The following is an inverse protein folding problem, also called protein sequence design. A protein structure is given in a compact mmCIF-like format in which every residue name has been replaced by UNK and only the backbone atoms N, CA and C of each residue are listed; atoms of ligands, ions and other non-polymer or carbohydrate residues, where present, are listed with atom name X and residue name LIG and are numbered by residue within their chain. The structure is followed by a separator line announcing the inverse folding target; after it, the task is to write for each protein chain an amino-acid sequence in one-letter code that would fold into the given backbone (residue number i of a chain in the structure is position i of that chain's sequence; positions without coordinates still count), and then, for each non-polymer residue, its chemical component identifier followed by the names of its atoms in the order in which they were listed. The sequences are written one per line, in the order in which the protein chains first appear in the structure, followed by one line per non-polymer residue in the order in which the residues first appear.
data_IF_142766674739
#
_entry.id   IF_142766674739
#
_cell.length_a   1.000
_cell.length_b   1.000
_cell.length_c   1.000
_cell.angle_alpha   90.00
_cell.angle_beta   90.00
_cell.angle_gamma   90.00
#
_symmetry.space_group_name_H-M   'P 1'
#
loop_
_entity.id
_entity.type
_entity.pdbx_description
1 polymer ?
#
# COMPACT_ATOMS: atom_id res chain seq x y z
N UNK A 1 -8.09 -9.78 -4.86
CA UNK A 1 -7.26 -10.76 -3.96
C UNK A 1 -7.93 -11.28 -3.06
N UNK A 2 -7.51 -12.61 -3.61
CA UNK A 2 -8.80 -13.77 -2.20
C UNK A 2 -7.32 -14.57 -1.37
N UNK A 3 -7.47 -15.27 -0.33
CA UNK A 3 -7.08 -15.35 1.40
C UNK A 3 -5.49 -16.62 0.46
N UNK A 4 -5.99 -16.84 -0.88
CA UNK A 4 -4.88 -18.18 -1.17
C UNK A 4 -3.60 -17.04 -2.22
N UNK A 5 -3.90 -15.86 -2.63
CA UNK A 5 -2.94 -14.78 -3.07
C UNK A 5 -2.82 -14.13 -1.96
N UNK A 6 -3.10 -13.72 -0.95
CA UNK A 6 -1.86 -13.35 0.72
C UNK A 6 -1.20 -13.91 1.24
N UNK A 7 -1.63 -15.30 1.28
CA UNK A 7 -1.13 -16.54 1.78
C UNK A 7 -0.32 -16.79 0.91
N UNK A 8 0.27 -16.90 -0.25
CA UNK A 8 1.50 -16.87 -1.24
C UNK A 8 2.46 -15.63 -0.62
N UNK A 9 1.92 -14.16 -0.59
CA UNK A 9 2.47 -12.88 -0.02
C UNK A 9 3.22 -13.35 1.49
N UNK A 10 2.44 -13.95 1.96
CA UNK A 10 2.51 -13.92 3.40
C UNK A 10 1.85 -15.14 4.12
N UNK A 11 3.05 -15.80 3.83
CA UNK A 11 2.27 -17.35 4.44
C UNK A 11 1.67 -17.72 6.18
N UNK A 12 2.91 -17.44 6.75
CA UNK A 12 2.31 -17.14 7.96
C UNK A 12 1.03 -16.83 8.41
N UNK A 13 0.45 -15.96 7.75
CA UNK A 13 -0.63 -14.98 8.05
C UNK A 13 -1.93 -15.56 8.48
N UNK A 14 -2.38 -15.30 9.44
CA UNK A 14 -3.27 -16.35 10.17
C UNK A 14 -4.33 -15.16 10.80
N UNK A 15 -5.59 -15.58 11.01
CA UNK A 15 -6.71 -14.54 11.94
C UNK A 15 -7.16 -13.64 10.62
N UNK A 16 -6.80 -13.97 9.50
CA UNK A 16 -7.43 -12.40 8.21
C UNK A 16 -8.63 -12.10 7.98
N UNK A 17 -8.82 -10.76 8.95
CA UNK A 17 -9.55 -10.04 8.43
C UNK A 17 -10.45 -8.90 7.56
N UNK A 18 -10.82 -8.72 6.68
CA UNK A 18 -10.80 -8.30 5.58
C UNK A 18 -11.73 -7.22 6.00
N UNK A 19 -11.74 -5.95 5.37
CA UNK A 19 -12.73 -4.80 5.63
C UNK A 19 -13.06 -4.06 4.71
N UNK A 20 -13.40 -4.56 3.88
CA UNK A 20 -13.97 -3.62 2.41
C UNK A 20 -14.09 -2.02 3.24
N UNK A 21 -13.76 -1.18 2.00
CA UNK A 21 -14.14 0.49 1.97
C UNK A 21 -14.64 1.02 0.83
N UNK A 22 -15.77 1.45 1.13
CA UNK A 22 -15.89 2.83 -0.10
C UNK A 22 -14.85 3.93 -0.45
N UNK A 23 -14.91 4.30 -1.55
CA UNK A 23 -14.34 5.16 -2.22
C UNK A 23 -15.27 5.82 -2.85
N UNK A 24 -15.07 7.51 -2.45
CA UNK A 24 -15.67 8.31 -3.39
C UNK A 24 -15.39 9.09 -4.56
N UNK A 25 -15.76 8.89 -4.79
CA UNK A 25 -14.99 9.52 -6.39
C UNK A 25 -15.28 11.11 -6.82
N UNK A 26 -14.72 12.10 -6.64
CA UNK A 26 -14.84 13.42 -6.74
C UNK A 26 -14.66 13.51 -7.78
N UNK A 27 -15.85 14.46 -8.84
CA UNK A 27 -15.74 14.53 -10.09
C UNK A 27 -14.85 16.13 -10.49
N UNK A 28 -13.61 16.19 -10.68
CA UNK A 28 -12.78 17.39 -10.92
C UNK A 28 -13.72 18.62 -12.14
N UNK A 29 -14.35 18.29 -12.71
CA UNK A 29 -15.07 18.91 -13.61
C UNK A 29 -16.03 19.86 -13.26
N UNK A 30 -16.25 19.99 -11.75
CA UNK A 30 -17.56 20.70 -11.39
C UNK A 30 -16.90 20.91 -10.17
N UNK A 31 -16.55 22.55 -9.23
CA UNK A 31 -16.72 22.72 -8.12
C UNK A 31 -17.88 21.77 -7.01
N UNK A 32 -18.83 21.24 -7.23
CA UNK A 32 -19.73 20.93 -6.26
C UNK A 32 -19.16 19.48 -5.83
N UNK A 33 -18.38 20.21 -4.30
CA UNK A 33 -17.96 18.99 -3.54
C UNK A 33 -18.69 17.93 -2.66
N UNK A 34 -20.05 17.83 -3.25
CA UNK A 34 -21.16 17.35 -2.54
C UNK A 34 -21.70 16.50 -3.61
N UNK A 35 -21.58 15.46 -4.01
CA UNK A 35 -21.97 14.50 -4.89
C UNK A 35 -21.52 13.58 -5.74
N UNK A 36 -20.14 12.97 -4.95
CA UNK A 36 -19.53 11.81 -5.61
C UNK A 36 -19.92 10.40 -5.98
N UNK A 37 -19.71 9.96 -6.80
CA UNK A 37 -20.20 8.42 -7.35
C UNK A 37 -19.44 7.60 -6.28
N UNK A 38 -20.17 6.78 -5.43
CA UNK A 38 -19.65 5.65 -4.63
C UNK A 38 -19.14 4.19 -5.06
N UNK A 39 -18.30 4.09 -4.69
CA UNK A 39 -17.51 2.60 -5.20
C UNK A 39 -17.83 1.93 -4.54
N UNK A 40 -18.35 0.94 -4.10
CA UNK A 40 -18.35 0.04 -2.98
C UNK A 40 -17.21 -1.23 -3.09
N UNK A 41 -16.57 -0.98 -1.92
CA UNK A 41 -15.18 -2.01 -1.79
C UNK A 41 -14.26 -1.43 -3.01
N UNK A 42 -14.25 0.00 -3.18
CA UNK A 42 -13.13 -0.01 -3.91
C UNK A 42 -11.83 0.09 -3.30
N UNK A 43 -11.48 0.06 -1.90
CA UNK A 43 -10.53 -0.08 -0.84
C UNK A 43 -10.92 -1.33 0.21
N UNK A 44 -9.43 -2.12 0.52
CA UNK A 44 -9.51 -2.77 1.72
C UNK A 44 -8.79 -3.08 2.58
N UNK A 45 -8.84 -2.94 4.36
CA UNK A 45 -8.68 -3.00 5.30
C UNK A 45 -7.94 -4.24 5.77
N UNK A 46 -6.77 -4.81 5.78
CA UNK A 46 -6.55 -6.09 5.94
C UNK A 46 -5.72 -6.11 7.55
N UNK A 47 -6.35 -7.06 8.57
CA UNK A 47 -5.73 -7.35 9.76
C UNK A 47 -5.21 -8.46 10.06
N UNK A 48 -4.01 -8.88 10.30
CA UNK A 48 -3.51 -10.27 9.89
C UNK A 48 -2.76 -10.35 11.21
N UNK A 49 -2.70 -11.76 12.09
CA UNK A 49 -1.69 -12.29 12.97
C UNK A 49 -0.63 -12.76 12.12
N UNK A 50 0.50 -12.69 12.69
CA UNK A 50 1.63 -13.14 12.11
C UNK A 50 2.26 -14.05 13.36
N UNK A 51 3.04 -15.13 13.48
CA UNK A 51 3.31 -15.41 14.19
C UNK A 51 4.17 -14.15 15.45
N UNK A 52 4.04 -13.88 16.84
CA UNK A 52 5.27 -13.09 17.45
C UNK A 52 4.82 -13.74 18.91
N UNK A 53 6.26 -13.39 19.32
CA UNK A 53 6.15 -13.42 20.90
C UNK A 53 5.14 -12.71 22.25
N UNK A 54 4.47 -12.13 21.61
CA UNK A 54 3.85 -11.09 22.06
C UNK A 54 2.36 -11.52 21.98
N UNK A 55 2.11 -12.02 21.31
CA UNK A 55 0.43 -12.72 21.21
C UNK A 55 -0.37 -11.55 20.58
N UNK A 56 -0.31 -10.43 20.13
CA UNK A 56 -1.11 -9.72 19.63
C UNK A 56 -1.91 -10.29 18.59
N UNK A 57 -3.43 -10.38 18.55
CA UNK A 57 -4.00 -10.94 17.52
C UNK A 57 -3.95 -10.06 16.33
N UNK A 58 -3.56 -9.37 16.03
CA UNK A 58 -3.85 -8.42 15.00
C UNK A 58 -2.62 -7.73 15.24
N UNK A 59 -1.17 -7.85 14.33
CA UNK A 59 0.34 -7.24 14.19
C UNK A 59 0.72 -6.92 13.25
N UNK A 60 -0.06 -7.45 11.91
CA UNK A 60 0.15 -6.83 10.48
C UNK A 60 -1.20 -6.13 9.71
N UNK A 61 -0.75 -4.56 9.87
CA UNK A 61 -2.41 -3.72 8.75
C UNK A 61 -1.60 -3.55 7.40
N UNK A 62 -2.52 -4.13 6.85
CA UNK A 62 -2.41 -4.03 5.22
C UNK A 62 -3.56 -3.36 4.93
N UNK A 63 -3.44 -2.13 3.95
CA UNK A 63 -4.33 -1.15 3.12
C UNK A 63 -4.07 -1.41 1.95
N UNK A 64 -4.70 -1.76 1.04
CA UNK A 64 -5.14 -1.72 -0.49
C UNK A 64 -5.56 -1.16 -0.99
N UNK A 65 -5.84 0.27 -1.66
CA UNK A 65 -6.60 0.65 -2.05
C UNK A 65 -6.71 1.27 -3.64
N UNK A 66 -7.89 1.51 -4.28
CA UNK A 66 -7.74 2.61 -5.56
C UNK A 66 -8.37 4.00 -4.85
N UNK A 67 -7.12 5.41 -5.42
CA UNK A 67 -7.31 6.52 -5.40
C UNK A 67 -8.19 7.29 -6.27
N UNK A 68 -8.10 6.77 -7.78
CA UNK A 68 -8.46 7.41 -8.30
C UNK A 68 -8.60 6.69 -9.79
N UNK A 69 -9.55 6.98 -10.92
CA UNK A 69 -9.94 6.37 -11.93
C UNK A 69 -10.02 7.15 -12.52
N UNK A 70 -9.44 6.96 -13.87
CA UNK A 70 -9.75 8.00 -15.32
C UNK A 70 -9.11 8.07 -16.47
N UNK A 71 -9.11 9.38 -17.22
CA UNK A 71 -8.34 8.34 -18.55
C UNK A 71 -6.52 9.39 -18.19
N UNK A 72 -5.66 7.91 -18.59
CA UNK A 72 -4.54 8.28 -18.78
C UNK A 72 -3.81 9.13 -18.17
N UNK A 73 -3.94 10.55 -18.72
CA UNK A 73 -3.31 11.78 -18.66
C UNK A 73 -3.73 11.81 -16.89
N UNK A 74 -5.22 12.30 -17.35
CA UNK A 74 -5.51 13.09 -16.01
C UNK A 74 -5.21 12.12 -14.15
N UNK A 75 -4.55 10.86 -14.74
CA UNK A 75 -4.38 9.79 -13.32
C UNK A 75 -2.95 9.61 -13.50
N UNK A 76 -2.05 10.13 -14.32
CA UNK A 76 -0.87 10.12 -14.35
C UNK A 76 -0.53 12.24 -14.06
N UNK A 77 -1.37 12.57 -14.20
CA UNK A 77 -1.26 13.98 -13.85
C UNK A 77 -1.62 14.24 -12.31
N UNK A 78 -2.43 13.64 -11.72
CA UNK A 78 -3.23 13.89 -9.93
C UNK A 78 -1.68 12.76 -9.98
N UNK A 79 -1.16 11.69 -9.97
CA UNK A 79 -0.15 10.98 -8.93
C UNK A 79 0.95 12.35 -9.57
N UNK A 80 1.46 12.58 -10.38
CA UNK A 80 2.40 13.99 -10.25
C UNK A 80 2.29 15.22 -9.30
N UNK A 81 0.95 15.24 -9.25
CA UNK A 81 0.05 16.40 -8.08
C UNK A 81 0.26 15.89 -6.86
N UNK A 82 0.18 14.83 -6.76
CA UNK A 82 0.13 14.04 -5.52
C UNK A 82 1.72 13.74 -4.80
N UNK A 83 2.61 13.53 -5.66
CA UNK A 83 3.83 13.53 -5.20
C UNK A 83 4.76 14.48 -4.89
N UNK A 84 4.51 15.62 -4.61
CA UNK A 84 5.15 16.95 -4.13
C UNK A 84 6.70 16.65 -4.80
N UNK A 85 7.54 17.71 -3.93
CA UNK A 85 8.90 17.50 -4.57
C UNK A 85 9.85 16.29 -4.45
N UNK A 86 8.84 15.27 -3.90
CA UNK A 86 9.25 13.27 -3.47
C UNK A 86 9.63 12.93 -5.10
N UNK A 87 10.41 13.09 -5.55
CA UNK A 87 11.18 12.50 -6.77
C UNK A 87 10.27 10.80 -7.06
N UNK A 88 9.25 10.61 -7.77
CA UNK A 88 8.71 9.59 -8.22
C UNK A 88 10.16 8.36 -8.82
N UNK A 89 10.55 7.57 -7.88
CA UNK A 89 11.68 6.43 -8.31
C UNK A 89 11.39 5.57 -9.70
N UNK A 90 11.72 5.02 -10.66
CA UNK A 90 11.33 4.65 -11.73
C UNK A 90 11.04 2.78 -11.19
N UNK A 91 10.73 2.88 -10.18
CA UNK A 91 10.42 0.99 -9.88
C UNK A 91 9.16 0.96 -10.20
N UNK A 92 8.26 1.61 -11.22
CA UNK A 92 7.06 1.19 -11.87
C UNK A 92 6.82 -0.06 -12.49
N UNK A 93 7.71 0.05 -13.34
CA UNK A 93 8.32 -1.23 -14.54
C UNK A 93 8.54 -2.49 -13.98
N UNK A 94 9.21 -2.48 -12.95
CA UNK A 94 9.29 -3.75 -12.05
C UNK A 94 8.45 -4.39 -11.51
N UNK A 95 7.55 -3.69 -11.10
CA UNK A 95 6.25 -4.30 -10.41
C UNK A 95 5.02 -4.41 -11.37
N UNK A 96 5.21 -4.13 -12.65
CA UNK A 96 4.44 -4.34 -13.69
C UNK A 96 3.24 -2.92 -13.87
N UNK A 97 3.80 -1.73 -13.17
CA UNK A 97 3.15 -0.36 -13.37
C UNK A 97 3.79 0.59 -14.14
N UNK A 98 2.75 1.46 -14.93
CA UNK A 98 3.81 2.69 -15.72
C UNK A 98 4.73 3.41 -14.83
N UNK A 99 4.30 3.79 -13.91
CA UNK A 99 4.84 4.98 -12.50
C UNK A 99 4.52 3.96 -11.12
N UNK A 100 5.78 3.91 -10.37
CA UNK A 100 5.42 3.63 -9.19
C UNK A 100 6.08 4.61 -8.37
N UNK A 101 5.88 5.61 -6.60
CA UNK A 101 6.60 5.90 -5.68
C UNK A 101 6.36 5.77 -4.77
N UNK A 102 7.43 5.66 -3.66
CA UNK A 102 7.39 5.06 -2.53
C UNK A 102 8.03 6.42 -1.82
N UNK A 103 7.37 7.28 -0.45
CA UNK A 103 7.82 8.05 0.43
C UNK A 103 9.08 7.62 0.75
N UNK A 104 10.27 8.67 0.81
CA UNK A 104 11.41 8.34 1.39
C UNK A 104 10.78 8.80 3.03
N UNK A 105 11.27 7.70 4.23
CA UNK A 105 11.22 8.45 5.18
C UNK A 105 12.06 9.70 5.44
N UNK A 106 10.93 10.25 6.19
CA UNK A 106 11.28 12.11 6.85
C UNK A 106 12.18 11.74 7.77
N UNK A 107 13.79 11.77 7.52
CA UNK A 107 14.79 12.47 7.76
C UNK A 107 14.59 12.98 9.45
N UNK A 108 14.73 12.67 10.68
CA UNK A 108 13.86 13.82 11.39
C UNK A 108 12.99 13.39 12.47
N UNK A 109 11.58 12.91 11.73
CA UNK A 109 10.65 12.56 12.51
C UNK A 109 11.25 11.19 13.54
N UNK A 110 10.88 11.46 14.89
CA UNK A 110 11.04 10.45 15.65
C UNK A 110 9.79 9.69 16.18
N UNK A 111 8.81 9.89 15.17
CA UNK A 111 7.26 9.81 15.28
C UNK A 111 7.46 8.90 14.31
N UNK A 112 7.64 7.41 14.89
CA UNK A 112 7.69 6.01 13.99
C UNK A 112 6.91 5.88 13.04
N UNK A 113 7.11 6.11 11.78
CA UNK A 113 6.66 5.88 10.35
C UNK A 113 6.41 4.80 10.30
N UNK A 114 5.57 4.41 11.14
CA UNK A 114 4.98 2.91 11.70
C UNK A 114 3.81 2.01 10.59
N UNK A 115 4.28 3.15 9.30
CA UNK A 115 3.73 2.74 8.00
C UNK A 115 3.75 3.36 6.80
N UNK A 116 4.32 2.22 5.63
CA UNK A 116 5.08 1.96 4.76
C UNK A 116 4.26 1.86 3.61
N UNK A 117 4.24 2.80 2.38
CA UNK A 117 3.19 2.83 0.99
C UNK A 117 4.36 2.72 -0.11
N UNK A 118 3.45 2.30 -1.16
CA UNK A 118 3.43 2.49 -2.41
C UNK A 118 2.18 2.57 -3.04
N UNK A 119 2.26 3.92 -4.33
CA UNK A 119 1.45 4.57 -4.78
C UNK A 119 2.10 4.20 -6.13
N UNK A 120 1.09 3.74 -7.22
CA UNK A 120 1.16 3.56 -8.18
C UNK A 120 -0.12 4.07 -9.44
N UNK A 121 0.48 4.04 -10.76
CA UNK A 121 -0.32 4.35 -11.68
C UNK A 121 -0.35 3.32 -12.71
N UNK A 122 -1.39 2.50 -12.83
CA UNK A 122 -1.44 1.64 -13.86
C UNK A 122 -2.76 1.82 -15.19
N UNK A 123 -2.20 1.91 -16.03
CA UNK A 123 -3.86 2.77 -16.85
C UNK A 123 -4.22 3.75 -16.45
N UNK A 124 -5.37 3.22 -16.46
CA UNK A 124 -6.84 4.52 -15.86
C UNK A 124 -6.50 4.37 -14.48
N UNK A 125 -6.00 3.72 -13.87
CA UNK A 125 -6.07 3.57 -12.19
C UNK A 125 -4.78 4.21 -11.53
N UNK A 126 -4.97 5.10 -10.86
CA UNK A 126 -4.08 5.37 -9.69
C UNK A 126 -4.58 4.77 -8.43
N UNK A 127 -3.52 4.02 -7.97
CA UNK A 127 -3.63 3.01 -6.67
C UNK A 127 -2.69 3.33 -5.60
N UNK A 128 -2.92 2.46 -4.29
CA UNK A 128 -1.63 2.23 -3.57
C UNK A 128 -1.89 1.59 -2.81
N UNK A 129 -0.87 0.87 -1.83
CA UNK A 129 -1.00 -0.18 -0.71
C UNK A 129 -0.08 0.49 -0.01
N UNK A 130 -0.42 0.06 1.48
CA UNK A 130 0.24 0.49 2.56
C UNK A 130 0.40 -0.54 3.67
N UNK A 131 0.91 -0.41 4.85
CA UNK A 131 0.83 -1.09 5.63
C UNK A 131 1.97 -0.86 6.94
N UNK A 132 1.34 -1.34 8.29
CA UNK A 132 2.65 -1.40 8.93
C UNK A 132 2.42 -2.89 9.95
N UNK A 133 3.65 -3.05 10.72
CA UNK A 133 3.79 -4.32 11.61
C UNK A 133 4.10 -3.94 12.60
N UNK A 134 3.89 -4.60 13.69
CA UNK A 134 4.41 -5.13 15.10
C UNK A 134 5.28 -6.23 15.36
N UNK A 135 5.10 -6.88 14.18
CA UNK A 135 5.42 -8.40 14.64
C UNK A 135 6.95 -8.67 14.43
N UNK A 136 7.94 -9.02 15.30
CA UNK A 136 8.88 -9.11 15.26
C UNK A 136 9.99 -10.24 14.48
N UNK A 137 9.00 -11.11 14.12
CA UNK A 137 9.48 -12.28 13.06
C UNK A 137 9.21 -11.70 11.40
N UNK A 138 8.97 -10.94 10.89
CA UNK A 138 9.28 -9.95 10.39
C UNK A 138 10.44 -9.35 9.86
N UNK A 139 11.09 -8.87 11.09
CA UNK A 139 12.19 -8.73 11.66
C UNK A 139 13.49 -9.46 12.04
N UNK A 140 13.47 -10.87 11.86
CA UNK A 140 14.27 -11.68 12.50
C UNK A 140 16.01 -11.78 12.02
N UNK A 141 16.25 -10.63 11.42
CA UNK A 141 17.45 -10.22 10.55
C UNK A 141 18.25 -9.68 10.83
N UNK A 142 18.31 -8.96 12.46
CA UNK A 142 19.07 -8.08 12.84
C UNK A 142 18.66 -7.67 13.72
N UNK A 143 19.83 -7.35 14.87
CA UNK A 143 19.28 -7.06 15.99
C UNK A 143 20.29 -6.12 17.02
N UNK A 144 20.50 -5.31 16.02
CA UNK A 144 21.22 -4.26 16.07
C UNK A 144 20.55 -2.84 16.02
N UNK A 145 21.02 -1.72 16.73
CA UNK A 145 20.40 -0.25 16.71
C UNK A 145 19.88 -0.22 15.31
N UNK A 146 19.21 0.40 14.78
CA UNK A 146 18.78 0.65 13.39
C UNK A 146 17.69 -0.31 13.00
N UNK A 147 17.33 -1.57 13.38
CA UNK A 147 15.96 -2.39 12.74
C UNK A 147 15.23 -2.11 12.74
N UNK A 148 14.34 -1.00 13.39
CA UNK A 148 13.09 -0.03 12.75
C UNK A 148 12.96 -0.13 11.06
N UNK A 149 13.99 0.57 10.89
CA UNK A 149 14.24 0.57 9.21
C UNK A 149 14.02 -0.09 8.24
N UNK A 150 14.71 -1.48 8.80
CA UNK A 150 14.89 -2.53 7.94
C UNK A 150 13.69 -3.66 8.45
N UNK A 151 12.95 -3.46 8.97
CA UNK A 151 11.53 -3.97 9.71
C UNK A 151 10.57 -3.24 8.43
N UNK A 152 10.60 -1.95 8.33
CA UNK A 152 9.34 -0.89 7.67
C UNK A 152 9.99 -1.56 6.36
N UNK A 153 11.29 -1.25 5.88
CA UNK A 153 11.69 -1.90 4.51
C UNK A 153 11.68 -3.18 3.92
N UNK A 154 11.63 -4.35 4.85
CA UNK A 154 11.48 -5.93 4.78
C UNK A 154 9.68 -5.94 4.29
N UNK A 155 9.16 -4.95 5.25
CA UNK A 155 8.03 -5.05 4.78
C UNK A 155 7.28 -4.40 3.22
N UNK A 156 8.04 -3.24 3.03
CA UNK A 156 7.95 -2.90 1.94
C UNK A 156 8.33 -3.23 0.83
N UNK A 157 9.64 -4.47 1.13
CA UNK A 157 10.36 -4.83 -0.32
C UNK A 157 9.58 -6.13 -0.27
N UNK A 158 9.43 -6.90 0.36
CA UNK A 158 9.01 -7.98 0.02
C UNK A 158 7.31 -8.41 0.28
N UNK A 159 6.75 -7.35 1.01
CA UNK A 159 5.02 -7.63 0.97
C UNK A 159 4.50 -6.55 -0.17
N UNK A 160 4.99 -5.47 0.12
CA UNK A 160 4.22 -4.53 -0.29
C UNK A 160 4.19 -4.63 -2.09
N UNK A 161 5.44 -4.76 -2.51
CA UNK A 161 6.32 -4.98 -3.61
C UNK A 161 5.21 -6.50 -4.63
N UNK A 162 4.83 -6.96 -3.40
CA UNK A 162 4.28 -8.22 -4.30
C UNK A 162 2.89 -7.93 -4.86
N UNK A 163 2.28 -7.19 -3.75
CA UNK A 163 0.91 -6.55 -3.72
C UNK A 163 0.38 -6.04 -4.51
N UNK A 164 1.59 -5.03 -5.05
CA UNK A 164 1.52 -4.10 -6.63
C UNK A 164 1.52 -5.10 -7.65
N UNK A 165 2.60 -6.06 -7.26
CA UNK A 165 2.76 -7.14 -8.45
C UNK A 165 0.96 -7.73 -8.71
N UNK A 166 0.45 -8.40 -8.10
CA UNK A 166 -0.37 -8.94 -7.24
C UNK A 166 -1.65 -8.33 -8.16
N UNK A 167 -1.87 -6.76 -7.93
CA UNK A 167 -2.56 -5.76 -8.28
C UNK A 167 -2.09 -5.52 -9.33
N UNK A 168 -1.21 -5.39 -9.90
CA UNK A 168 -1.09 -4.95 -11.56
C UNK A 168 -1.59 -5.66 -12.36
N UNK A 169 -1.34 -7.29 -12.10
CA UNK A 169 -1.42 -8.67 -13.02
C UNK A 169 -2.71 -8.72 -13.10
N UNK A 170 -3.69 -8.21 -12.10
CA UNK A 170 -5.68 -8.22 -12.29
C UNK A 170 -5.78 -6.49 -12.69
N UNK A 171 -5.35 -6.06 -13.49
CA UNK A 171 -5.86 -4.44 -14.04
C UNK A 171 -5.17 -4.36 -15.19
N UNK A 172 -4.49 -5.39 -15.98
CA UNK A 172 -4.09 -5.50 -17.36
C UNK A 172 -5.20 -6.66 -17.97
#
# INVERSE_FOLDING_TARGET
MNDEELKAIVPQATNILRRPRELILVDLSVFHRTGGARVPRASCDMDMALPSKWGDRYNLHLKVGMSRIGSTEVVRQAFQEGLGDAAATSTGPQLGAEDCYHPAPRSGSYVADSFVAISCVKGQYFFGVAGSSGASELFTESSEPGVRATAMETLRVKVLTELVRTLTAKMS
#
